data_IF_432187150793
#
_entry.id   IF_432187150793
#
_cell.length_a   1.000
_cell.length_b   1.000
_cell.length_c   1.000
_cell.angle_alpha   90.00
_cell.angle_beta   90.00
_cell.angle_gamma   90.00
#
_symmetry.space_group_name_H-M   'P 1'
#
loop_
_entity.id
_entity.type
_entity.pdbx_description
1 polymer ?
#
# COMPACT_ATOMS: atom_id res chain seq x y z
N UNK A 1 40.16 -73.03 -12.49
CA UNK A 1 40.80 -73.60 -10.89
C UNK A 1 39.98 -73.01 -9.67
N UNK A 2 39.78 -73.88 -8.92
CA UNK A 2 39.81 -73.82 -7.54
C UNK A 2 39.13 -72.05 -6.77
N UNK A 3 37.52 -72.04 -6.93
CA UNK A 3 36.38 -72.36 -5.67
C UNK A 3 36.46 -71.55 -4.66
N UNK A 4 34.87 -71.89 -3.93
CA UNK A 4 34.16 -70.67 -4.09
C UNK A 4 34.30 -70.64 -2.15
N UNK A 5 33.74 -69.81 -0.99
CA UNK A 5 32.46 -69.62 0.01
C UNK A 5 33.01 -68.50 0.67
N UNK A 6 31.77 -67.65 1.04
CA UNK A 6 30.77 -67.90 2.25
C UNK A 6 31.07 -67.93 3.26
N UNK A 7 31.09 -67.83 4.52
CA UNK A 7 29.70 -66.71 4.82
C UNK A 7 29.65 -66.20 6.48
N UNK A 8 29.08 -64.78 6.71
CA UNK A 8 28.25 -64.62 7.76
C UNK A 8 28.86 -65.17 9.02
N UNK A 9 27.93 -64.04 9.98
CA UNK A 9 27.25 -63.61 11.22
C UNK A 9 27.35 -62.77 12.33
N UNK A 10 26.42 -62.30 12.40
CA UNK A 10 25.78 -61.03 13.75
C UNK A 10 25.04 -61.87 14.77
N UNK A 11 25.71 -60.93 16.03
CA UNK A 11 24.23 -60.60 16.33
C UNK A 11 24.19 -59.45 17.76
N UNK A 12 23.20 -58.58 18.09
CA UNK A 12 22.43 -57.71 18.56
C UNK A 12 21.37 -57.91 19.48
N UNK A 13 21.37 -57.20 20.34
CA UNK A 13 20.32 -56.51 20.79
C UNK A 13 20.08 -55.09 21.49
N UNK A 14 19.40 -54.40 21.29
CA UNK A 14 18.16 -54.24 21.18
C UNK A 14 17.66 -53.72 22.82
N UNK A 15 16.68 -52.95 22.83
CA UNK A 15 16.09 -51.84 22.15
C UNK A 15 15.90 -50.08 22.05
N UNK A 16 15.07 -48.98 21.93
CA UNK A 16 14.36 -48.91 20.83
C UNK A 16 13.84 -47.42 21.37
N UNK A 17 12.21 -46.63 20.69
CA UNK A 17 11.97 -47.35 19.28
C UNK A 17 11.98 -46.64 18.01
N UNK A 18 11.41 -47.08 16.94
CA UNK A 18 11.36 -46.24 15.84
C UNK A 18 9.81 -46.27 15.50
N UNK A 19 9.08 -44.88 14.84
CA UNK A 19 8.39 -45.02 13.35
C UNK A 19 7.88 -44.09 12.87
N UNK A 20 7.59 -43.89 11.44
CA UNK A 20 6.83 -43.38 10.94
C UNK A 20 6.75 -41.34 10.59
N UNK A 21 7.53 -41.24 9.15
CA UNK A 21 7.42 -40.05 8.55
C UNK A 21 5.60 -40.51 7.84
N UNK A 22 5.07 -38.95 7.64
CA UNK A 22 3.73 -38.85 7.45
C UNK A 22 3.99 -37.91 6.51
N UNK A 23 3.65 -37.41 5.49
CA UNK A 23 3.98 -36.46 5.08
C UNK A 23 3.42 -35.05 4.73
N UNK A 24 4.05 -33.54 5.41
CA UNK A 24 3.34 -32.13 4.61
C UNK A 24 2.89 -32.52 3.49
N UNK A 25 1.65 -32.58 3.39
CA UNK A 25 1.14 -32.04 1.99
C UNK A 25 1.62 -30.42 1.79
N UNK A 26 2.22 -30.17 0.69
CA UNK A 26 2.29 -28.70 -0.06
C UNK A 26 0.97 -28.75 -0.34
N UNK A 27 0.71 -27.21 0.77
CA UNK A 27 -0.76 -26.56 -0.13
C UNK A 27 0.03 -24.89 -1.46
N UNK A 28 -0.12 -25.68 -2.42
CA UNK A 28 0.12 -25.10 -3.18
C UNK A 28 -0.78 -24.28 -3.53
N UNK A 29 -0.79 -22.95 -2.61
CA UNK A 29 -1.34 -21.72 -2.88
C UNK A 29 -0.63 -20.75 -3.62
N UNK A 30 -1.69 -20.70 -4.96
CA UNK A 30 -0.99 -20.09 -5.90
C UNK A 30 -0.87 -18.20 -5.44
N UNK A 31 -0.64 -17.37 -5.40
CA UNK A 31 -0.83 -15.96 -5.01
C UNK A 31 -1.66 -15.42 -5.85
N UNK A 32 -2.84 -14.96 -5.73
CA UNK A 32 -3.55 -14.33 -6.95
C UNK A 32 -3.11 -12.73 -7.05
N UNK A 33 -2.77 -12.40 -8.45
CA UNK A 33 -2.27 -11.43 -8.39
C UNK A 33 -3.33 -10.06 -8.14
N UNK A 34 -2.33 -9.17 -8.05
CA UNK A 34 -2.92 -7.71 -7.17
C UNK A 34 -3.82 -6.87 -8.26
N UNK A 35 -5.23 -7.70 -8.50
CA UNK A 35 -6.54 -7.00 -9.10
C UNK A 35 -6.96 -6.31 -7.37
N UNK A 36 -8.23 -5.22 -7.87
CA UNK A 36 -9.30 -5.10 -7.38
C UNK A 36 -9.80 -5.96 -6.26
N UNK A 37 -9.60 -6.07 -5.42
CA UNK A 37 -10.15 -7.23 -4.50
C UNK A 37 -11.88 -6.71 -4.75
N UNK A 38 -12.45 -8.14 -4.95
CA UNK A 38 -14.00 -8.04 -4.94
C UNK A 38 -14.32 -7.81 -3.89
N UNK A 39 -15.44 -6.59 -4.26
CA UNK A 39 -15.85 -6.07 -3.45
C UNK A 39 -17.59 -6.54 -3.35
N UNK A 40 -17.94 -7.70 -1.79
CA UNK A 40 -18.79 -8.02 -2.01
C UNK A 40 -20.18 -7.26 -2.32
N UNK A 41 -21.05 -7.72 -2.57
CA UNK A 41 -22.31 -7.10 -2.61
C UNK A 41 -23.33 -7.72 -2.51
N UNK A 42 -24.00 -8.25 -1.44
CA UNK A 42 -25.60 -8.68 -1.34
C UNK A 42 -26.32 -7.63 -0.68
N UNK A 43 -26.79 -7.22 -1.83
CA UNK A 43 -28.14 -6.20 -2.12
C UNK A 43 -29.36 -7.04 -1.97
N UNK A 44 -30.73 -7.78 -1.16
CA UNK A 44 -31.58 -8.05 -1.72
C UNK A 44 -32.45 -6.90 -0.32
N UNK A 45 -33.08 -6.49 -1.12
CA UNK A 45 -34.72 -5.60 -0.47
C UNK A 45 -35.36 -6.46 0.19
N UNK A 46 -35.51 -6.03 1.39
CA UNK A 46 -36.98 -6.80 1.84
C UNK A 46 -37.35 -6.01 2.88
N UNK A 47 -38.70 -4.71 2.85
CA UNK A 47 -39.35 -4.32 3.59
C UNK A 47 -40.40 -5.06 3.77
N UNK A 48 -40.39 -5.43 5.28
CA UNK A 48 -41.73 -5.15 6.09
C UNK A 48 -41.53 -5.62 7.63
N UNK A 49 -42.16 -5.17 8.42
CA UNK A 49 -42.56 -4.89 10.01
C UNK A 49 -42.15 -5.90 11.35
N UNK A 50 -41.72 -5.00 11.97
CA UNK A 50 -41.27 -4.87 13.28
C UNK A 50 -42.73 -6.07 13.94
N UNK A 51 -42.25 -6.81 15.08
CA UNK A 51 -42.64 -6.66 16.40
C UNK A 51 -41.86 -6.02 17.69
N UNK A 52 -42.14 -5.07 18.71
CA UNK A 52 -41.48 -5.07 19.86
C UNK A 52 -41.85 -6.22 20.56
N UNK A 53 -40.29 -6.73 21.34
CA UNK A 53 -40.58 -7.30 22.82
C UNK A 53 -39.15 -6.96 23.19
N UNK A 54 -39.09 -6.47 24.62
CA UNK A 54 -38.65 -7.13 25.93
C UNK A 54 -36.84 -6.80 26.15
N UNK A 55 -36.61 -5.88 26.52
CA UNK A 55 -35.18 -6.19 27.45
C UNK A 55 -34.90 -6.76 28.26
N UNK A 56 -33.73 -7.31 28.60
CA UNK A 56 -33.25 -7.98 30.23
C UNK A 56 -32.46 -6.79 30.29
N UNK A 57 -32.13 -6.28 31.76
CA UNK A 57 -31.34 -4.92 32.31
C UNK A 57 -29.99 -6.43 32.59
N UNK A 58 -28.50 -5.73 32.44
CA UNK A 58 -27.43 -6.89 33.11
C UNK A 58 -26.59 -5.92 33.58
N UNK A 59 -26.10 -6.17 35.18
CA UNK A 59 -25.48 -5.28 36.23
C UNK A 59 -23.74 -4.81 35.59
N UNK A 60 -23.20 -3.62 35.73
CA UNK A 60 -22.36 -2.73 35.59
C UNK A 60 -20.95 -4.00 36.50
N UNK A 61 -20.77 -5.08 36.47
CA UNK A 61 -19.39 -5.26 37.25
C UNK A 61 -18.13 -4.18 37.06
N UNK A 62 -17.85 -3.62 38.06
CA UNK A 62 -16.85 -2.66 38.27
C UNK A 62 -15.53 -2.69 37.95
N UNK A 63 -14.87 -3.46 36.97
CA UNK A 63 -13.45 -4.12 36.59
C UNK A 63 -12.60 -2.85 37.00
N UNK A 64 -11.59 -3.05 37.55
CA UNK A 64 -10.29 -2.21 37.99
C UNK A 64 -9.05 -2.33 37.36
N UNK A 65 -8.75 -1.75 36.69
CA UNK A 65 -7.25 -1.90 35.96
C UNK A 65 -6.57 -1.22 36.78
N UNK A 66 -5.45 -2.02 36.69
CA UNK A 66 -4.11 -1.32 37.04
C UNK A 66 -3.38 -0.58 36.54
N UNK A 67 -2.80 0.53 36.47
CA UNK A 67 -1.51 0.77 35.70
C UNK A 67 0.03 -0.28 35.69
N UNK A 68 0.02 -1.23 34.59
CA UNK A 68 1.66 -1.67 34.43
C UNK A 68 2.45 -0.45 34.28
N UNK A 69 3.76 -0.32 34.40
CA UNK A 69 4.90 0.27 34.79
C UNK A 69 5.37 0.58 33.42
N UNK A 70 5.35 2.28 33.32
CA UNK A 70 6.13 2.74 31.68
C UNK A 70 7.60 2.44 31.76
N UNK A 71 7.90 1.82 30.84
CA UNK A 71 8.82 1.68 30.04
C UNK A 71 10.04 2.91 29.19
N UNK A 72 10.86 2.98 29.73
CA UNK A 72 12.04 4.57 28.97
C UNK A 72 12.10 4.40 27.38
N UNK A 73 11.18 5.34 26.45
CA UNK A 73 11.49 5.40 25.65
C UNK A 73 12.60 5.65 24.79
N UNK A 74 13.55 4.73 24.01
CA UNK A 74 14.56 5.06 23.30
C UNK A 74 13.84 5.69 21.95
N UNK A 75 14.48 6.49 21.41
CA UNK A 75 14.18 6.92 19.80
C UNK A 75 14.43 5.90 18.86
N UNK A 76 13.52 5.41 18.29
CA UNK A 76 13.66 5.10 16.73
C UNK A 76 14.11 5.78 16.14
N UNK A 77 15.29 5.77 15.62
CA UNK A 77 15.88 6.11 14.28
C UNK A 77 15.39 5.30 12.68
N UNK A 78 15.08 6.07 11.92
CA UNK A 78 14.61 5.60 10.96
C UNK A 78 15.22 4.98 9.96
N UNK A 79 15.61 3.41 9.82
CA UNK A 79 16.48 2.72 9.26
C UNK A 79 16.11 2.87 7.72
N UNK A 80 16.30 3.85 7.03
CA UNK A 80 16.25 3.97 5.49
C UNK A 80 17.83 3.75 5.10
N UNK A 81 18.36 2.49 4.97
CA UNK A 81 19.30 2.10 4.41
C UNK A 81 20.41 2.66 3.32
N UNK A 82 20.88 3.83 4.29
CA UNK A 82 21.63 4.78 2.73
C UNK A 82 22.42 4.18 3.51
N UNK A 83 24.07 4.29 2.24
CA UNK A 83 25.58 3.63 2.53
C UNK A 83 25.87 5.27 3.51
N UNK A 84 25.30 6.30 3.33
CA UNK A 84 25.90 7.58 3.59
C UNK A 84 26.79 7.47 5.38
N UNK A 85 26.53 6.37 6.18
CA UNK A 85 26.73 6.26 7.69
C UNK A 85 28.10 5.28 7.55
N UNK A 86 28.21 4.87 6.31
CA UNK A 86 29.41 3.79 6.31
C UNK A 86 30.53 4.58 5.08
N UNK A 87 30.34 5.66 4.59
CA UNK A 87 30.90 6.26 3.22
C UNK A 87 32.35 7.04 4.87
N UNK A 88 33.66 6.58 4.31
CA UNK A 88 34.68 6.76 4.40
C UNK A 88 36.05 7.97 3.46
N UNK A 89 36.25 9.07 3.81
CA UNK A 89 37.34 9.76 3.13
C UNK A 89 38.62 8.90 2.61
N UNK A 90 38.77 8.52 1.04
CA UNK A 90 40.06 7.82 0.75
C UNK A 90 41.11 8.42 1.31
N UNK A 91 42.32 7.84 2.15
CA UNK A 91 43.70 8.52 1.95
C UNK A 91 44.50 8.68 0.90
N UNK A 92 45.15 9.78 1.04
CA UNK A 92 46.01 10.55 -0.25
C UNK A 92 47.22 9.86 -0.55
N UNK A 93 47.56 8.53 -0.36
CA UNK A 93 48.32 7.30 -0.69
C UNK A 93 47.14 6.37 -1.18
N UNK A 94 46.41 5.83 -2.06
CA UNK A 94 46.06 4.79 -1.76
C UNK A 94 46.87 3.46 -2.74
N UNK A 95 46.32 2.04 -1.85
CA UNK A 95 47.06 0.80 -2.28
C UNK A 95 46.14 1.03 -3.89
N UNK A 96 46.71 -0.31 -4.81
CA UNK A 96 45.82 -0.42 -6.00
C UNK A 96 44.71 -1.47 -5.26
N UNK A 97 43.64 -1.34 -6.12
CA UNK A 97 42.61 -3.01 -5.90
C UNK A 97 43.31 -3.77 -6.51
N UNK A 98 42.89 -4.70 -5.38
CA UNK A 98 43.23 -6.63 -6.15
C UNK A 98 42.48 -6.77 -7.33
N UNK A 99 42.35 -8.11 -7.80
CA UNK A 99 41.64 -8.45 -9.18
C UNK A 99 40.10 -8.54 -8.56
N UNK A 100 39.67 -8.39 -7.54
CA UNK A 100 38.54 -8.73 -7.18
C UNK A 100 37.68 -6.87 -6.72
N UNK A 101 38.73 -6.19 -7.23
CA UNK A 101 38.10 -4.51 -7.00
C UNK A 101 38.47 -3.98 -5.25
N UNK A 102 38.81 -4.47 -4.63
CA UNK A 102 38.95 -4.26 -3.46
C UNK A 102 40.24 -3.64 -3.08
N UNK A 103 40.86 -2.74 -1.90
CA UNK A 103 41.86 -2.31 -1.05
C UNK A 103 42.27 -3.12 -0.60
N UNK A 104 43.14 -3.14 0.03
CA UNK A 104 43.72 -3.94 1.57
C UNK A 104 44.39 -2.95 1.93
N UNK A 105 44.03 -2.40 3.00
CA UNK A 105 44.44 -0.75 3.59
C UNK A 105 44.67 -1.41 5.57
N UNK A 106 45.91 -1.81 5.73
CA UNK A 106 46.11 -2.44 7.26
C UNK A 106 45.24 -3.51 7.40
N UNK A 107 45.46 -4.42 6.77
CA UNK A 107 44.82 -5.73 7.02
C UNK A 107 43.21 -5.54 7.01
N UNK A 108 42.44 -5.18 6.05
CA UNK A 108 41.19 -5.11 6.02
C UNK A 108 40.56 -4.23 5.04
N UNK A 109 39.42 -4.82 4.02
CA UNK A 109 39.00 -4.66 3.07
C UNK A 109 38.31 -3.62 2.88
N UNK A 110 38.58 -2.59 1.83
CA UNK A 110 37.83 -1.29 1.53
C UNK A 110 37.36 -1.64 -0.17
N UNK A 111 36.02 -0.85 0.01
CA UNK A 111 35.21 -0.81 -1.65
C UNK A 111 35.49 0.55 -2.31
N UNK A 112 35.89 0.38 -3.22
CA UNK A 112 35.74 2.38 -3.79
C UNK A 112 34.30 2.45 -4.67
N UNK A 113 33.47 3.22 -3.77
CA UNK A 113 32.27 3.92 -3.93
C UNK A 113 31.98 4.68 -4.86
N UNK A 114 32.63 5.89 -4.90
CA UNK A 114 33.06 6.77 -5.62
C UNK A 114 34.48 7.58 -5.60
N UNK A 115 34.72 8.45 -7.03
CA UNK A 115 35.81 9.00 -6.83
C UNK A 115 36.54 9.81 -5.46
N UNK A 116 37.31 9.25 -5.16
CA UNK A 116 38.01 9.96 -3.26
C UNK A 116 37.03 9.47 -2.45
N UNK A 117 36.08 8.37 -2.48
CA UNK A 117 35.40 7.74 -1.16
C UNK A 117 35.39 6.55 -1.23
N UNK A 118 35.25 6.12 -0.38
CA UNK A 118 35.54 4.38 0.00
C UNK A 118 34.67 4.02 1.64
N UNK A 119 34.14 2.86 1.52
CA UNK A 119 33.30 1.97 2.60
C UNK A 119 34.40 0.60 3.15
N UNK A 120 34.38 0.83 4.30
CA UNK A 120 35.16 -0.91 5.02
C UNK A 120 34.03 -1.96 4.73
N UNK A 121 34.50 -2.70 4.26
CA UNK A 121 33.59 -4.41 3.94
C UNK A 121 34.07 -5.41 4.67
N UNK A 122 32.80 -6.41 4.84
CA UNK A 122 33.70 -7.76 4.91
C UNK A 122 32.41 -8.20 4.55
N UNK A 123 33.08 -10.05 3.98
CA UNK A 123 32.14 -10.75 3.36
C UNK A 123 31.69 -11.74 4.60
N UNK A 124 30.43 -11.97 3.81
CA UNK A 124 29.26 -12.84 4.84
C UNK A 124 29.39 -14.35 4.84
N UNK A 125 29.75 -14.70 6.06
CA UNK A 125 30.13 -16.39 5.46
C UNK A 125 28.84 -17.04 5.68
N UNK A 126 27.26 -16.83 5.94
CA UNK A 126 26.19 -17.46 5.10
C UNK A 126 25.87 -17.36 3.37
N UNK A 127 26.30 -16.28 2.71
CA UNK A 127 26.00 -15.90 1.45
C UNK A 127 27.53 -15.63 0.63
N UNK A 128 28.53 -15.52 0.78
CA UNK A 128 29.50 -14.76 0.22
C UNK A 128 29.51 -13.25 -0.66
N UNK A 129 28.41 -12.71 0.06
CA UNK A 129 28.28 -11.57 -0.05
C UNK A 129 29.39 -10.41 0.46
N UNK A 130 29.51 -9.32 0.30
CA UNK A 130 30.56 -8.17 0.88
C UNK A 130 29.51 -7.15 1.06
N UNK A 131 29.41 -6.84 2.61
CA UNK A 131 28.82 -5.97 3.09
C UNK A 131 29.36 -4.36 3.92
N UNK A 132 28.51 -3.38 3.64
CA UNK A 132 29.04 -2.65 4.26
C UNK A 132 29.52 -2.44 5.54
N UNK A 133 30.60 -1.82 6.46
CA UNK A 133 30.41 -2.33 8.18
C UNK A 133 31.22 -1.32 8.78
N UNK A 134 30.69 -1.12 9.56
CA UNK A 134 31.60 0.14 10.76
C UNK A 134 33.08 -0.55 11.85
N UNK A 135 33.42 0.52 11.90
CA UNK A 135 34.84 -0.38 12.17
C UNK A 135 34.72 -0.93 13.74
N UNK A 136 33.52 -0.44 14.59
CA UNK A 136 33.29 -0.21 15.65
C UNK A 136 32.50 -1.55 15.52
N UNK A 137 31.75 -2.54 14.50
CA UNK A 137 31.47 -3.50 13.94
C UNK A 137 31.95 -4.58 14.27
N UNK A 138 31.25 -5.85 14.74
CA UNK A 138 32.05 -7.44 15.17
C UNK A 138 31.48 -8.13 13.71
N UNK A 139 30.62 -7.73 13.45
CA UNK A 139 29.38 -8.36 12.16
C UNK A 139 29.01 -7.06 11.67
N UNK A 140 28.86 -7.42 9.88
CA UNK A 140 28.60 -6.42 8.97
C UNK A 140 26.86 -6.54 9.40
N UNK A 141 26.67 -5.49 9.82
CA UNK A 141 25.15 -4.84 9.68
C UNK A 141 24.57 -4.10 8.18
N UNK A 142 25.64 -3.54 7.43
CA UNK A 142 25.56 -2.47 6.69
C UNK A 142 24.98 -3.11 5.10
N UNK A 143 24.32 -2.27 4.03
CA UNK A 143 24.23 -2.76 2.96
C UNK A 143 24.43 -3.71 2.20
N UNK A 144 24.65 -4.54 1.78
CA UNK A 144 25.98 -5.60 0.90
C UNK A 144 25.88 -5.01 -0.41
N UNK A 145 26.87 -5.14 -1.05
CA UNK A 145 27.58 -4.25 -2.19
C UNK A 145 27.88 -5.30 -3.15
N UNK A 146 28.01 -4.78 -4.04
CA UNK A 146 28.04 -5.58 -5.81
C UNK A 146 28.89 -4.70 -6.60
N UNK A 147 30.04 -5.38 -7.32
CA UNK A 147 31.63 -4.72 -7.74
C UNK A 147 30.66 -4.25 -9.54
N UNK A 148 30.79 -3.44 -9.87
CA UNK A 148 30.27 -2.95 -11.19
C UNK A 148 31.61 -2.72 -12.06
N UNK A 149 32.04 -4.01 -13.27
CA UNK A 149 33.20 -4.30 -13.63
C UNK A 149 33.70 -2.62 -14.32
N UNK A 150 32.07 -2.22 -14.80
CA UNK A 150 32.61 -1.79 -16.25
C UNK A 150 32.56 0.43 -15.32
N UNK A 151 32.59 0.69 -14.30
CA UNK A 151 33.06 1.60 -13.65
C UNK A 151 34.19 1.53 -12.67
N UNK A 152 34.66 0.19 -12.42
CA UNK A 152 35.15 -0.38 -11.21
C UNK A 152 35.01 0.29 -10.04
N UNK A 153 33.94 0.13 -9.80
CA UNK A 153 32.83 0.86 -8.43
C UNK A 153 32.15 -0.01 -7.71
N UNK A 154 32.14 0.18 -6.26
CA UNK A 154 31.12 -1.18 -5.72
C UNK A 154 29.48 0.10 -6.09
N UNK A 155 28.41 -0.47 -5.73
CA UNK A 155 27.20 -0.19 -5.25
C UNK A 155 26.63 -0.74 -4.62
N UNK A 156 25.58 -0.50 -4.28
CA UNK A 156 24.46 -1.40 -3.50
C UNK A 156 24.15 -2.32 -4.00
N UNK A 157 23.89 -3.61 -3.33
CA UNK A 157 23.29 -4.28 -4.20
C UNK A 157 21.58 -4.54 -4.38
N UNK A 158 21.34 -3.74 -5.02
CA UNK A 158 19.78 -3.99 -5.18
C UNK A 158 19.32 -5.47 -5.24
N UNK A 159 17.70 -5.47 -3.99
CA UNK A 159 17.61 -6.74 -3.98
C UNK A 159 17.47 -7.74 -4.79
N UNK A 160 17.99 -8.65 -5.18
CA UNK A 160 17.91 -9.72 -5.95
C UNK A 160 17.69 -10.87 -5.72
N UNK A 161 16.58 -11.57 -5.86
CA UNK A 161 16.14 -12.78 -4.75
C UNK A 161 17.69 -13.85 -5.62
N UNK A 162 17.72 -15.05 -4.21
CA UNK A 162 18.64 -16.22 -5.26
C UNK A 162 17.65 -17.14 -6.00
N UNK A 163 18.40 -17.56 -7.00
CA UNK A 163 17.34 -18.37 -8.38
C UNK A 163 17.95 -19.81 -7.49
N UNK A 164 17.39 -20.88 -7.37
CA UNK A 164 17.18 -21.80 -7.12
C UNK A 164 16.70 -22.95 -8.79
N UNK A 165 17.16 -23.83 -9.28
CA UNK A 165 16.42 -24.45 -10.72
C UNK A 165 15.66 -25.20 -10.06
N UNK A 166 14.22 -25.62 -10.68
CA UNK A 166 13.83 -25.03 -11.99
C UNK A 166 13.24 -25.48 -13.31
N UNK A 167 12.90 -24.97 -14.61
CA UNK A 167 12.86 -25.84 -15.50
C UNK A 167 13.13 -24.24 -17.00
N UNK A 168 13.19 -24.45 -17.90
CA UNK A 168 13.98 -23.72 -18.71
C UNK A 168 13.47 -23.36 -19.64
N UNK A 169 12.87 -21.76 -19.76
CA UNK A 169 13.02 -21.13 -20.97
C UNK A 169 13.98 -20.03 -21.17
N UNK A 170 14.65 -20.58 -22.32
CA UNK A 170 15.92 -19.32 -22.18
C UNK A 170 15.16 -18.43 -23.30
N UNK A 171 15.13 -17.00 -22.47
CA UNK A 171 14.77 -15.79 -23.19
C UNK A 171 16.59 -15.23 -23.27
N UNK A 172 16.67 -14.79 -24.67
CA UNK A 172 17.95 -13.94 -24.65
C UNK A 172 17.63 -12.60 -24.58
N UNK A 173 18.23 -12.25 -23.96
CA UNK A 173 18.47 -10.82 -23.82
C UNK A 173 18.46 -9.99 -25.02
N UNK A 174 19.55 -10.20 -25.76
CA UNK A 174 19.19 -9.47 -26.99
C UNK A 174 18.36 -9.93 -27.58
N UNK A 175 17.75 -11.53 -27.91
CA UNK A 175 16.45 -11.11 -28.66
C UNK A 175 15.67 -9.93 -28.20
N UNK A 176 15.45 -9.78 -26.67
CA UNK A 176 14.41 -8.97 -26.41
C UNK A 176 14.49 -7.69 -26.89
N UNK A 177 15.77 -7.12 -26.71
CA UNK A 177 16.20 -5.72 -27.43
C UNK A 177 16.02 -5.97 -29.18
N UNK A 178 16.31 -6.92 -29.75
CA UNK A 178 16.14 -7.11 -31.05
C UNK A 178 14.52 -7.14 -31.38
N UNK A 179 13.37 -6.88 -30.32
CA UNK A 179 12.46 -6.92 -30.29
C UNK A 179 12.19 -5.43 -30.42
N UNK A 180 12.61 -4.58 -29.63
CA UNK A 180 12.17 -3.59 -29.73
C UNK A 180 12.87 -2.66 -30.69
N UNK A 181 13.95 -3.14 -31.73
CA UNK A 181 14.80 -2.78 -32.92
C UNK A 181 14.34 -3.05 -34.14
N UNK A 182 12.94 -3.93 -34.48
CA UNK A 182 12.51 -4.00 -35.26
C UNK A 182 10.86 -3.37 -35.75
N UNK A 183 10.98 -2.22 -35.21
CA UNK A 183 9.98 -1.36 -35.66
C UNK A 183 10.13 -0.64 -36.78
N UNK A 184 10.15 -0.62 -38.09
CA UNK A 184 10.06 0.13 -39.10
C UNK A 184 10.34 1.38 -39.11
N UNK A 185 10.91 2.08 -39.76
CA UNK A 185 10.50 3.59 -39.52
C UNK A 185 9.69 4.45 -39.74
N UNK A 186 8.77 3.75 -39.98
CA UNK A 186 7.18 4.25 -40.87
C UNK A 186 6.07 3.81 -40.73
N UNK A 187 5.15 4.22 -39.13
CA UNK A 187 3.95 4.56 -38.82
C UNK A 187 4.33 5.57 -37.52
N UNK A 188 2.40 6.23 -37.34
CA UNK A 188 2.57 7.43 -37.02
C UNK A 188 2.43 7.55 -35.34
N UNK A 189 3.12 8.50 -34.84
CA UNK A 189 2.92 8.39 -33.16
C UNK A 189 1.55 7.56 -32.67
N UNK A 190 1.87 6.36 -31.83
CA UNK A 190 1.05 5.59 -31.32
C UNK A 190 1.17 6.64 -29.89
N UNK A 191 -0.01 5.99 -28.72
CA UNK A 191 0.38 6.67 -27.26
C UNK A 191 0.79 5.46 -27.02
N UNK A 192 1.68 6.04 -25.67
CA UNK A 192 1.86 4.90 -24.98
C UNK A 192 1.07 4.02 -23.89
N UNK A 193 1.58 2.90 -23.79
CA UNK A 193 1.08 2.23 -22.56
C UNK A 193 0.10 0.90 -23.48
N UNK A 194 -0.33 1.42 -24.66
CA UNK A 194 -2.02 0.55 -25.17
C UNK A 194 -0.87 -1.09 -25.53
N UNK A 195 -1.80 -2.02 -24.87
CA UNK A 195 -2.20 -3.28 -25.00
C UNK A 195 -0.96 -4.02 -24.21
N UNK A 196 -0.23 -3.32 -23.04
CA UNK A 196 0.57 -3.92 -22.29
C UNK A 196 0.01 -4.91 -21.48
N UNK A 197 0.67 -5.67 -20.20
CA UNK A 197 0.43 -6.56 -19.17
C UNK A 197 -0.74 -6.12 -18.41
N UNK A 198 -0.75 -4.81 -18.08
CA UNK A 198 -2.48 -4.98 -17.28
C UNK A 198 -3.28 -4.26 -18.26
N UNK A 199 -3.49 -3.76 -18.93
CA UNK A 199 -4.44 -3.55 -19.96
C UNK A 199 -4.88 -5.11 -20.25
N UNK A 200 -3.90 -5.94 -20.77
CA UNK A 200 -4.07 -7.21 -21.19
C UNK A 200 -4.79 -8.14 -20.17
N UNK A 201 -4.14 -8.06 -19.14
CA UNK A 201 -5.12 -8.60 -17.38
C UNK A 201 -6.30 -8.38 -17.20
N UNK A 202 -6.77 -7.04 -17.72
CA UNK A 202 -7.67 -6.14 -16.88
C UNK A 202 -9.15 -6.76 -18.40
N UNK A 203 -8.31 -6.72 -19.44
CA UNK A 203 -8.97 -6.81 -20.74
C UNK A 203 -9.46 -8.59 -20.82
N UNK A 204 -9.25 -9.21 -19.91
CA UNK A 204 -9.28 -10.77 -19.99
C UNK A 204 -10.84 -11.07 -19.52
N UNK A 205 -11.07 -10.32 -18.62
CA UNK A 205 -12.88 -10.56 -18.24
C UNK A 205 -13.55 -9.02 -18.18
N UNK A 206 -13.06 -8.47 -19.20
CA UNK A 206 -14.31 -7.16 -19.62
C UNK A 206 -13.72 -6.77 -20.87
N UNK A 207 -14.82 -5.87 -21.04
CA UNK A 207 -14.99 -5.11 -22.89
C UNK A 207 -14.74 -4.21 -22.83
N UNK A 208 -13.20 -3.59 -23.74
CA UNK A 208 -13.23 -2.43 -23.76
C UNK A 208 -13.72 -1.77 -24.92
N UNK A 209 -14.05 -0.37 -24.27
CA UNK A 209 -14.65 0.35 -25.26
C UNK A 209 -13.99 1.75 -25.67
N UNK A 210 -13.55 2.32 -24.90
CA UNK A 210 -12.32 3.68 -24.95
C UNK A 210 -11.00 3.94 -24.64
N UNK A 211 -10.37 4.02 -25.29
CA UNK A 211 -8.69 4.98 -24.55
C UNK A 211 -8.71 6.34 -24.98
N UNK A 212 -8.29 7.23 -23.73
CA UNK A 212 -8.84 8.61 -23.54
C UNK A 212 -9.67 8.93 -23.90
N UNK A 213 -10.50 10.41 -23.35
CA UNK A 213 -11.58 11.01 -22.94
C UNK A 213 -11.75 11.87 -24.67
N UNK A 214 -11.45 11.11 -25.40
CA UNK A 214 -11.30 11.69 -27.01
C UNK A 214 -12.32 10.17 -27.37
N UNK A 215 -12.37 9.01 -26.99
CA UNK A 215 -13.08 7.96 -27.36
C UNK A 215 -13.94 8.01 -26.46
N UNK A 216 -14.10 8.25 -25.53
CA UNK A 216 -15.88 8.66 -24.79
C UNK A 216 -16.75 9.25 -25.51
N UNK A 217 -18.10 9.23 -25.11
CA UNK A 217 -19.09 10.16 -25.82
C UNK A 217 -19.09 11.07 -25.39
N UNK A 218 -19.09 12.55 -26.02
CA UNK A 218 -19.00 13.85 -25.35
C UNK A 218 -19.64 13.63 -23.88
N UNK A 219 -20.66 13.28 -23.88
CA UNK A 219 -21.80 13.30 -22.56
C UNK A 219 -21.21 12.70 -21.56
N UNK A 220 -20.38 11.05 -21.69
CA UNK A 220 -19.74 10.59 -20.64
C UNK A 220 -18.42 11.12 -20.63
N UNK A 221 -17.83 12.13 -21.22
CA UNK A 221 -16.20 12.76 -21.38
C UNK A 221 -16.58 14.09 -20.09
N UNK A 222 -17.78 14.44 -20.71
CA UNK A 222 -18.27 15.82 -20.20
C UNK A 222 -18.31 15.22 -18.50
N UNK A 223 -19.19 13.74 -18.34
CA UNK A 223 -19.45 13.39 -17.09
C UNK A 223 -18.12 12.86 -15.66
N UNK A 224 -16.76 12.57 -17.02
CA UNK A 224 -15.69 11.91 -16.10
C UNK A 224 -14.88 13.46 -16.00
N UNK A 225 -15.03 14.39 -16.78
CA UNK A 225 -14.44 15.68 -16.65
C UNK A 225 -14.67 16.63 -15.39
N UNK A 226 -16.77 16.84 -15.07
CA UNK A 226 -17.09 17.39 -14.01
C UNK A 226 -17.23 16.86 -12.63
N UNK A 227 -16.71 15.46 -12.80
CA UNK A 227 -16.43 14.28 -11.35
C UNK A 227 -15.20 14.78 -10.77
N UNK A 228 -14.22 14.80 -12.02
CA UNK A 228 -12.51 15.05 -11.68
C UNK A 228 -12.49 16.34 -10.92
N UNK A 229 -13.42 17.13 -11.52
CA UNK A 229 -13.57 18.89 -10.69
C UNK A 229 -13.56 18.53 -9.19
N UNK A 230 -14.98 18.00 -9.13
CA UNK A 230 -15.08 17.66 -7.85
C UNK A 230 -14.36 16.82 -6.83
N UNK A 231 -13.58 16.35 -7.55
CA UNK A 231 -12.38 15.43 -6.56
C UNK A 231 -11.33 16.84 -6.33
N UNK A 232 -10.94 17.40 -7.39
CA UNK A 232 -9.94 18.31 -7.15
C UNK A 232 -10.46 19.76 -5.69
N UNK A 233 -11.80 19.79 -5.90
CA UNK A 233 -12.29 20.76 -5.12
C UNK A 233 -12.71 20.31 -3.46
N UNK A 234 -12.64 18.83 -3.34
CA UNK A 234 -12.54 18.09 -2.43
C UNK A 234 -11.22 18.34 -1.63
N UNK A 235 -10.41 18.47 -2.17
CA UNK A 235 -8.90 17.91 -1.74
C UNK A 235 -8.43 19.54 -1.91
N UNK A 236 -9.33 20.65 -2.64
CA UNK A 236 -8.43 21.94 -2.68
C UNK A 236 -9.12 22.43 -1.47
N UNK A 237 -10.46 22.51 -0.65
CA UNK A 237 -10.88 23.12 0.04
C UNK A 237 -10.24 22.52 1.73
N UNK A 238 -10.29 21.12 1.47
CA UNK A 238 -9.46 20.53 2.76
C UNK A 238 -7.97 21.07 2.67
N UNK A 239 -7.40 21.68 1.86
CA UNK A 239 -5.72 22.05 1.52
C UNK A 239 -5.84 23.33 2.32
N UNK A 240 -7.24 24.30 2.21
CA UNK A 240 -7.34 25.45 2.78
C UNK A 240 -7.98 25.41 4.13
N UNK A 241 -8.71 24.09 4.60
CA UNK A 241 -8.75 24.22 5.96
C UNK A 241 -7.76 23.81 6.78
N UNK A 242 -7.27 23.10 6.50
CA UNK A 242 -5.53 22.29 7.13
C UNK A 242 -4.21 23.78 7.05
N UNK A 243 -4.55 24.47 6.22
CA UNK A 243 -3.66 25.50 6.17
C UNK A 243 -4.11 26.78 7.35
N UNK A 244 -5.50 26.99 7.26
CA UNK A 244 -6.20 28.02 8.20
C UNK A 244 -5.83 27.89 10.21
N UNK A 245 -5.40 26.30 9.94
CA UNK A 245 -5.40 25.20 11.53
C UNK A 245 -6.89 25.78 12.11
N UNK A 246 -8.10 25.55 11.70
CA UNK A 246 -9.17 25.92 12.30
C UNK A 246 -9.49 25.24 13.72
N UNK A 247 -9.72 25.43 14.99
CA UNK A 247 -9.91 24.21 16.18
C UNK A 247 -10.85 23.87 15.92
N UNK A 248 -12.16 23.86 15.49
CA UNK A 248 -13.40 23.36 15.35
C UNK A 248 -13.41 22.29 14.33
N UNK A 249 -12.16 22.08 13.44
CA UNK A 249 -11.80 21.02 12.50
C UNK A 249 -11.15 19.91 13.43
N UNK A 250 -10.64 20.28 14.32
CA UNK A 250 -9.81 18.82 15.40
C UNK A 250 -10.95 17.66 15.23
N UNK A 251 -12.39 17.64 15.55
CA UNK A 251 -13.35 17.24 15.37
C UNK A 251 -13.53 15.97 14.67
N UNK A 252 -13.48 16.87 13.31
CA UNK A 252 -13.29 16.13 12.12
C UNK A 252 -11.99 15.00 12.32
N UNK A 253 -10.96 15.07 12.39
CA UNK A 253 -9.45 14.38 12.60
C UNK A 253 -9.94 13.32 13.63
N UNK A 254 -10.31 14.04 14.83
CA UNK A 254 -10.21 12.93 15.82
C UNK A 254 -11.34 11.70 14.95
N UNK A 255 -12.65 11.84 14.43
CA UNK A 255 -13.47 10.85 14.07
C UNK A 255 -12.92 10.10 12.64
N UNK A 256 -11.74 10.52 11.91
CA UNK A 256 -11.50 9.85 10.66
C UNK A 256 -9.94 9.20 10.93
N UNK A 257 -8.90 9.71 12.27
CA UNK A 257 -7.91 9.09 12.52
C UNK A 257 -7.53 9.02 14.26
N UNK A 258 -8.96 9.01 14.82
CA UNK A 258 -8.77 8.39 16.33
C UNK A 258 -8.38 9.82 17.63
N UNK A 259 -8.12 9.08 18.90
CA UNK A 259 -7.60 10.20 19.97
C UNK A 259 -5.77 10.49 19.67
N UNK A 260 -4.89 9.67 18.32
CA UNK A 260 -3.97 9.90 18.06
C UNK A 260 -3.57 10.78 16.69
N UNK A 261 -4.85 11.45 16.32
CA UNK A 261 -4.98 12.35 15.02
C UNK A 261 -3.79 13.42 14.61
N UNK A 262 -3.34 13.60 16.40
CA UNK A 262 -2.33 14.94 16.01
C UNK A 262 -0.80 14.70 15.45
N UNK A 263 -0.64 12.94 16.06
CA UNK A 263 0.53 12.77 15.09
C UNK A 263 0.83 12.35 14.01
N UNK A 264 -0.55 11.95 13.21
CA UNK A 264 -0.38 11.51 11.76
C UNK A 264 -0.82 12.90 11.20
N UNK A 265 -1.17 14.09 11.60
CA UNK A 265 -1.57 15.11 11.16
C UNK A 265 -1.01 15.81 9.42
N UNK A 266 0.53 15.61 10.12
CA UNK A 266 1.38 16.29 9.18
C UNK A 266 0.97 15.31 8.10
N UNK A 267 0.89 13.60 8.15
CA UNK A 267 0.82 13.25 7.06
C UNK A 267 -0.24 13.22 6.09
N UNK A 268 -1.48 13.28 6.78
CA UNK A 268 -2.96 13.37 5.65
C UNK A 268 -2.43 14.67 5.24
N UNK A 269 -1.57 15.57 6.10
CA UNK A 269 -2.03 17.00 4.90
C UNK A 269 -1.00 16.95 4.14
N UNK A 270 0.01 15.85 3.43
CA UNK A 270 0.75 15.84 2.67
C UNK A 270 0.30 14.80 1.44
N UNK A 271 -1.09 13.79 1.91
CA UNK A 271 -1.81 13.23 1.41
C UNK A 271 -2.64 13.70 0.64
N UNK A 272 -3.42 14.87 1.22
CA UNK A 272 -4.38 15.55 0.69
C UNK A 272 -3.97 16.30 -0.41
N UNK A 273 -2.68 17.16 -0.72
CA UNK A 273 -1.68 18.02 -1.36
C UNK A 273 -1.52 17.45 -1.99
N UNK A 274 -0.95 16.05 -1.98
CA UNK A 274 -0.42 15.21 -3.42
C UNK A 274 -2.07 14.64 -4.34
N UNK A 275 -3.30 14.46 -3.27
CA UNK A 275 -4.63 14.24 -4.11
C UNK A 275 -5.31 15.41 -4.79
N UNK A 276 -4.91 16.83 -4.23
CA UNK A 276 -4.87 18.22 -4.69
C UNK A 276 -3.75 18.26 -6.04
N UNK A 277 -2.57 17.98 -5.95
CA UNK A 277 -1.64 17.82 -7.06
C UNK A 277 -2.47 16.94 -7.99
N UNK A 278 -1.99 15.88 -8.12
CA UNK A 278 -2.72 15.01 -8.90
C UNK A 278 -4.37 15.24 -9.68
N UNK A 279 -4.92 15.65 -8.74
CA UNK A 279 -6.29 16.20 -9.40
C UNK A 279 -5.96 17.08 -10.64
N UNK A 280 -5.41 17.97 -10.51
CA UNK A 280 -5.06 18.78 -11.56
C UNK A 280 -4.27 18.39 -12.76
N UNK A 281 -3.27 17.39 -12.54
CA UNK A 281 -2.59 16.55 -13.63
C UNK A 281 -3.23 15.89 -14.39
N UNK A 282 -4.46 15.27 -13.88
CA UNK A 282 -5.65 14.54 -14.53
C UNK A 282 -6.49 14.92 -15.32
N UNK A 283 -6.89 16.51 -14.66
CA UNK A 283 -7.63 17.51 -15.69
C UNK A 283 -6.20 18.06 -16.87
N UNK A 284 -4.80 17.83 -16.93
CA UNK A 284 -3.89 18.47 -17.40
C UNK A 284 -3.98 18.20 -18.31
N UNK A 285 -2.96 18.37 -19.76
CA UNK A 285 -2.48 18.02 -20.80
C UNK A 285 -2.28 16.77 -21.45
N UNK A 286 -1.56 15.89 -20.35
CA UNK A 286 -1.83 14.09 -20.31
C UNK A 286 -2.85 13.31 -19.33
N UNK A 287 -3.26 13.91 -18.61
CA UNK A 287 -4.38 13.36 -17.91
C UNK A 287 -5.45 12.91 -18.79
N UNK A 288 -6.07 13.50 -19.82
CA UNK A 288 -7.10 12.93 -20.69
C UNK A 288 -6.68 12.00 -21.38
N UNK A 289 -5.87 11.48 -21.68
CA UNK A 289 -5.22 10.14 -22.00
C UNK A 289 -5.25 8.78 -21.34
N UNK A 290 -5.33 9.29 -19.66
CA UNK A 290 -5.33 7.85 -18.75
C UNK A 290 -6.40 7.38 -18.77
N UNK A 291 -7.80 7.77 -19.38
CA UNK A 291 -9.22 7.16 -18.68
C UNK A 291 -9.21 5.97 -20.17
N UNK A 292 -9.56 4.80 -19.44
CA UNK A 292 -9.70 3.23 -20.28
C UNK A 292 -11.04 3.24 -19.76
N UNK A 293 -12.33 3.34 -20.97
CA UNK A 293 -13.98 3.18 -20.99
C UNK A 293 -13.94 1.36 -21.24
N UNK A 294 -14.63 1.15 -19.90
CA UNK A 294 -15.08 -0.49 -19.83
C UNK A 294 -16.32 -0.69 -19.72
N UNK A 295 -16.92 -1.74 -20.19
CA UNK A 295 -18.18 -2.09 -20.19
C UNK A 295 -18.43 -3.50 -19.14
N UNK A 296 -18.13 -3.76 -18.16
CA UNK A 296 -18.35 -4.60 -17.01
C UNK A 296 -19.36 -5.21 -15.75
N UNK A 297 -20.31 -6.00 -15.86
CA UNK A 297 -21.23 -6.30 -14.74
C UNK A 297 -20.65 -6.31 -13.51
N UNK A 298 -19.71 -5.29 -13.14
CA UNK A 298 -20.18 -5.71 -11.42
C UNK A 298 -20.30 -3.56 -11.00
N UNK A 299 -20.36 -3.38 -9.64
CA UNK A 299 -21.06 -1.95 -9.41
C UNK A 299 -19.80 -1.20 -9.55
N UNK A 300 -18.48 -1.76 -9.63
CA UNK A 300 -17.74 -0.53 -9.39
C UNK A 300 -17.71 0.59 -10.63
N UNK A 301 -17.60 1.71 -10.07
CA UNK A 301 -17.65 3.15 -11.31
C UNK A 301 -16.22 3.29 -11.79
N UNK A 302 -15.14 3.08 -11.21
CA UNK A 302 -14.14 3.08 -11.73
C UNK A 302 -12.84 2.22 -10.67
N UNK A 303 -12.01 1.86 -11.18
CA UNK A 303 -10.89 1.30 -10.74
C UNK A 303 -9.64 1.70 -11.24
N UNK A 304 -8.48 1.47 -10.09
CA UNK A 304 -7.11 1.69 -11.22
C UNK A 304 -6.25 0.38 -10.85
N UNK A 305 -5.07 0.38 -10.99
CA UNK A 305 -3.75 -1.06 -10.69
C UNK A 305 -2.38 -0.24 -10.09
N UNK A 306 -2.25 -0.15 -8.66
CA UNK A 306 -1.33 0.48 -7.66
C UNK A 306 -0.07 0.26 -8.51
N UNK A 307 0.36 -0.96 -9.15
CA UNK A 307 1.70 -1.43 -10.19
C UNK A 307 1.28 -0.39 -11.75
N UNK A 308 0.73 0.04 -12.26
CA UNK A 308 0.55 0.92 -13.24
C UNK A 308 1.32 2.37 -13.29
N UNK A 309 2.09 2.11 -14.18
CA UNK A 309 3.47 3.45 -14.14
C UNK A 309 2.44 4.20 -14.91
N UNK A 310 1.74 3.95 -15.84
CA UNK A 310 0.64 4.64 -16.70
C UNK A 310 0.06 5.64 -15.95
N UNK A 311 -0.30 4.86 -14.88
CA UNK A 311 -1.70 5.50 -13.88
C UNK A 311 -2.90 5.93 -14.57
N UNK A 312 -3.37 4.97 -15.26
CA UNK A 312 -4.27 4.95 -16.07
C UNK A 312 -6.51 4.56 -14.99
N UNK A 313 -6.58 5.25 -14.72
CA UNK A 313 -8.07 4.96 -14.67
C UNK A 313 -8.85 4.22 -15.45
N UNK A 314 -9.82 2.95 -14.95
CA UNK A 314 -10.33 1.94 -15.33
C UNK A 314 -11.79 2.43 -15.60
N UNK A 315 -12.90 3.09 -16.47
CA UNK A 315 -14.15 3.44 -15.88
C UNK A 315 -15.22 2.59 -16.71
N UNK A 316 -16.14 2.28 -15.60
CA UNK A 316 -17.14 1.24 -15.86
C UNK A 316 -18.18 2.35 -16.25
N UNK A 317 -18.50 2.10 -17.31
CA UNK A 317 -19.47 3.29 -18.65
C UNK A 317 -21.15 2.60 -18.08
N UNK A 318 -21.12 1.41 -17.26
CA UNK A 318 -22.48 1.01 -17.05
C UNK A 318 -23.01 1.26 -15.26
N UNK A 319 -21.72 1.67 -14.80
CA UNK A 319 -22.03 2.04 -13.20
C UNK A 319 -21.49 3.69 -12.77
N UNK A 320 -20.98 4.15 -13.54
CA UNK A 320 -20.56 5.51 -13.66
C UNK A 320 -21.54 6.52 -13.26
N UNK A 321 -21.56 6.80 -12.27
CA UNK A 321 -22.74 7.66 -11.86
C UNK A 321 -22.38 9.35 -11.18
N UNK A 322 -23.07 10.49 -11.54
CA UNK A 322 -22.53 11.26 -10.84
C UNK A 322 -22.82 11.46 -9.65
N UNK A 323 -21.83 11.87 -8.71
CA UNK A 323 -21.43 11.97 -7.20
C UNK A 323 -20.57 10.20 -6.74
N UNK A 324 -21.14 9.30 -7.03
CA UNK A 324 -20.68 7.69 -7.00
C UNK A 324 -18.79 7.94 -7.79
N UNK A 325 -19.04 8.57 -9.29
CA UNK A 325 -17.93 8.30 -9.45
C UNK A 325 -16.40 9.35 -9.27
N UNK A 326 -16.76 10.97 -8.55
CA UNK A 326 -16.18 11.51 -8.02
C UNK A 326 -15.74 10.51 -6.43
N UNK A 327 -16.59 10.29 -5.87
CA UNK A 327 -15.95 9.14 -4.61
C UNK A 327 -14.92 7.94 -5.02
N UNK A 328 -15.15 7.01 -6.39
CA UNK A 328 -13.98 6.14 -6.84
C UNK A 328 -13.09 6.74 -6.96
N UNK A 329 -13.06 8.03 -8.36
CA UNK A 329 -12.07 8.13 -8.54
C UNK A 329 -10.77 9.14 -7.86
N UNK A 330 -11.86 10.19 -6.49
CA UNK A 330 -10.91 10.33 -5.35
C UNK A 330 -10.29 9.58 -4.64
N UNK A 331 -11.21 8.44 -4.03
CA UNK A 331 -10.39 7.11 -3.37
C UNK A 331 -9.29 6.43 -4.72
N UNK A 332 -9.36 5.72 -5.59
CA UNK A 332 -8.48 5.25 -6.48
C UNK A 332 -7.04 6.13 -6.70
N UNK A 333 -7.26 7.36 -7.07
CA UNK A 333 -6.11 8.51 -6.83
C UNK A 333 -5.11 8.38 -6.18
N UNK A 334 -6.15 8.40 -4.42
CA UNK A 334 -4.56 8.27 -3.66
C UNK A 334 -3.79 6.86 -3.56
N UNK A 335 -3.94 6.03 -4.44
CA UNK A 335 -3.11 4.46 -4.58
C UNK A 335 -2.06 5.05 -5.40
N UNK A 336 -2.14 5.93 -6.16
CA UNK A 336 -0.82 6.35 -7.12
C UNK A 336 -0.02 6.28 -6.70
N UNK A 337 1.26 6.12 -7.18
CA UNK A 337 2.51 6.38 -6.72
C UNK A 337 2.73 7.32 -7.68
N UNK A 338 4.60 7.01 -8.29
CA UNK A 338 4.62 7.49 -9.79
C UNK A 338 4.29 7.21 -11.37
N UNK A 339 3.26 8.09 -11.38
CA UNK A 339 2.31 8.37 -12.94
C UNK A 339 3.40 8.85 -14.04
N UNK A 340 3.36 8.23 -14.93
CA UNK A 340 3.91 8.72 -16.32
C UNK A 340 3.67 9.54 -17.03
N UNK A 341 4.67 11.00 -17.03
CA UNK A 341 4.64 12.58 -17.66
C UNK A 341 3.83 13.18 -16.93
N UNK A 342 3.50 12.70 -15.52
CA UNK A 342 2.94 13.56 -14.44
C UNK A 342 4.60 14.38 -13.72
N UNK A 343 4.24 15.09 -12.82
CA UNK A 343 5.23 15.84 -11.99
C UNK A 343 4.44 15.66 -10.46
N UNK A 344 3.60 15.45 -10.59
CA UNK A 344 3.05 15.18 -9.19
C UNK A 344 3.18 13.55 -8.87
N UNK A 345 3.75 13.53 -7.77
CA UNK A 345 3.84 11.79 -7.10
C UNK A 345 2.32 11.78 -5.97
N UNK A 346 1.79 10.52 -6.32
CA UNK A 346 0.89 10.21 -5.40
C UNK A 346 1.25 9.91 -3.62
N UNK A 347 -0.18 9.79 -3.42
CA UNK A 347 0.19 9.52 -1.32
C UNK A 347 0.61 7.76 -1.36
N UNK A 348 0.36 6.84 -2.31
CA UNK A 348 0.53 5.64 -2.49
C UNK A 348 -0.17 5.00 -1.08
N UNK A 349 -1.54 5.47 -0.69
CA UNK A 349 -2.21 5.03 0.11
C UNK A 349 -2.65 3.49 -0.48
N UNK A 350 -3.18 2.75 0.79
CA UNK A 350 -3.72 1.09 0.54
C UNK A 350 -5.33 1.11 1.16
N UNK A 351 -5.51 0.12 0.59
CA UNK A 351 -7.14 -0.21 0.72
C UNK A 351 -6.95 -1.50 2.40
N UNK A 352 -6.90 -0.86 3.40
CA UNK A 352 -6.91 -1.62 4.85
C UNK A 352 -8.04 -1.58 5.11
N UNK A 353 -9.10 -1.19 4.92
CA UNK A 353 -10.51 -0.72 5.30
C UNK A 353 -11.10 -0.09 4.48
N UNK A 354 -12.91 -0.43 4.03
CA UNK A 354 -13.59 0.69 3.81
C UNK A 354 -14.55 1.17 4.29
N UNK A 355 -14.74 2.12 4.07
CA UNK A 355 -16.00 2.80 4.97
C UNK A 355 -17.33 2.84 4.67
N UNK A 356 -18.19 1.51 4.29
CA UNK A 356 -19.03 1.22 3.64
C UNK A 356 -20.61 1.60 4.83
N UNK A 357 -21.24 2.96 4.61
CA UNK A 357 -22.07 3.66 5.56
C UNK A 357 -23.23 2.30 5.68
N UNK A 358 -23.87 1.55 4.71
CA UNK A 358 -24.97 0.35 4.62
C UNK A 358 -24.31 -0.76 5.40
N UNK A 359 -23.58 -0.64 5.94
CA UNK A 359 -22.66 -1.49 6.54
C UNK A 359 -22.50 -1.16 8.10
N UNK A 360 -22.82 -0.23 8.96
CA UNK A 360 -22.82 0.24 9.65
C UNK A 360 -23.12 -0.35 10.95
N UNK A 361 -24.19 -1.32 10.92
CA UNK A 361 -24.64 -2.12 11.56
C UNK A 361 -23.87 -3.50 12.01
N UNK A 362 -22.71 -3.70 11.41
CA UNK A 362 -21.91 -4.81 11.77
C UNK A 362 -20.71 -4.21 12.50
N UNK A 363 -20.85 -3.01 12.72
CA UNK A 363 -19.50 -2.74 13.79
C UNK A 363 -20.30 -2.56 15.33
N UNK A 364 -19.17 -2.32 16.29
CA UNK A 364 -19.71 -1.85 17.56
C UNK A 364 -19.66 -0.58 17.80
N UNK A 365 -20.62 -0.09 18.08
CA UNK A 365 -20.68 1.23 18.25
C UNK A 365 -21.25 1.87 19.97
N UNK A 366 -20.80 2.22 20.12
CA UNK A 366 -21.58 3.31 21.11
C UNK A 366 -22.38 4.81 20.87
N UNK A 367 -21.94 4.61 19.80
CA UNK A 367 -22.40 6.02 19.03
C UNK A 367 -23.17 6.37 18.09
N UNK A 368 -24.44 7.23 18.46
CA UNK A 368 -25.89 7.08 16.90
C UNK A 368 -25.57 8.53 16.34
N UNK A 369 -24.13 9.39 16.31
CA UNK A 369 -23.91 10.49 15.56
C UNK A 369 -24.48 10.42 13.81
N UNK A 370 -25.27 11.04 13.65
CA UNK A 370 -25.12 11.13 12.09
C UNK A 370 -24.33 12.14 11.68
N UNK A 371 -23.94 12.16 10.89
CA UNK A 371 -22.76 13.13 10.15
C UNK A 371 -23.50 13.64 8.73
N UNK A 372 -22.73 14.89 8.12
CA UNK A 372 -23.50 15.13 6.51
C UNK A 372 -22.82 13.89 5.80
N UNK A 373 -21.71 13.38 5.83
CA UNK A 373 -20.95 12.71 5.18
C UNK A 373 -20.83 11.50 5.63
N UNK A 374 -21.85 10.29 5.52
CA UNK A 374 -21.82 8.95 6.54
C UNK A 374 -21.26 8.04 6.80
N UNK A 375 -20.07 7.94 5.73
CA UNK A 375 -18.64 7.79 5.91
C UNK A 375 -18.31 7.67 7.28
N UNK A 376 -18.47 9.16 7.49
CA UNK A 376 -17.77 9.47 9.01
C UNK A 376 -18.02 8.77 10.35
N UNK A 377 -19.08 8.50 9.87
CA UNK A 377 -19.99 7.68 11.58
C UNK A 377 -19.46 6.53 11.17
N UNK A 378 -19.06 5.78 10.34
CA UNK A 378 -18.46 4.55 10.04
C UNK A 378 -16.58 4.59 10.48
N UNK A 379 -16.40 5.63 10.53
CA UNK A 379 -14.50 5.78 10.37
C UNK A 379 -14.76 6.18 12.04
N UNK A 380 -15.98 7.39 12.71
CA UNK A 380 -15.83 6.83 14.12
C UNK A 380 -15.99 5.87 14.74
N UNK A 381 -16.77 4.96 14.53
CA UNK A 381 -16.62 3.40 15.19
C UNK A 381 -15.55 2.82 14.84
N UNK A 382 -15.16 2.46 14.18
CA UNK A 382 -13.59 1.68 13.37
C UNK A 382 -12.84 2.19 14.57
N UNK A 383 -12.48 3.73 14.11
CA UNK A 383 -11.23 4.62 15.14
C UNK A 383 -11.53 4.75 16.63
N UNK A 384 -13.13 4.22 17.10
CA UNK A 384 -12.79 3.74 18.45
C UNK A 384 -12.97 2.73 19.17
N UNK A 385 -12.61 2.17 17.89
CA UNK A 385 -11.89 0.52 18.53
C UNK A 385 -12.83 -0.67 18.35
N UNK A 386 -14.04 -0.48 17.45
CA UNK A 386 -15.47 -1.06 16.99
C UNK A 386 -15.32 -1.96 15.69
N UNK A 387 -14.29 -1.98 14.90
CA UNK A 387 -14.05 -2.69 13.60
C UNK A 387 -14.28 -4.92 14.30
N UNK A 388 -15.23 -4.75 13.19
CA UNK A 388 -15.41 -6.52 13.52
C UNK A 388 -14.98 -7.30 12.50
N UNK A 389 -14.79 -8.56 12.56
CA UNK A 389 -14.30 -9.61 11.56
C UNK A 389 -15.50 -9.81 10.16
N UNK A 390 -16.77 -9.83 11.18
CA UNK A 390 -18.02 -9.90 10.20
C UNK A 390 -17.73 -8.53 9.26
N UNK A 391 -17.91 -7.20 9.58
CA UNK A 391 -17.64 -6.06 8.68
C UNK A 391 -16.74 -6.07 8.01
N UNK A 392 -15.22 -6.61 8.37
CA UNK A 392 -14.68 -6.94 7.43
C UNK A 392 -15.04 -7.79 6.22
N UNK A 393 -15.63 -9.28 6.67
CA UNK A 393 -15.75 -9.87 4.81
C UNK A 393 -16.90 -9.26 4.72
N UNK A 394 -17.89 -8.76 5.35
CA UNK A 394 -18.49 -7.54 4.38
C UNK A 394 -18.28 -6.96 3.40
N UNK A 395 -17.11 -6.19 3.48
CA UNK A 395 -16.73 -5.24 2.80
C UNK A 395 -16.06 -6.23 1.46
N UNK A 396 -15.31 -7.15 1.94
CA UNK A 396 -14.15 -7.97 1.03
C UNK A 396 -14.00 -9.14 1.04
N UNK A 397 -13.67 -10.07 0.52
CA UNK A 397 -13.06 -11.11 0.10
C UNK A 397 -11.92 -10.94 0.61
N UNK A 398 -11.09 -10.29 0.13
CA UNK A 398 -9.49 -10.26 0.42
C UNK A 398 -9.23 -9.22 1.51
N UNK A 399 -7.93 -9.31 2.59
CA UNK A 399 -7.31 -8.93 3.63
C UNK A 399 -5.88 -8.48 3.80
N UNK A 400 -5.59 -8.92 2.79
CA UNK A 400 -3.83 -9.02 2.70
C UNK A 400 -3.62 -7.76 3.14
N UNK A 401 -4.11 -6.88 2.37
CA UNK A 401 -3.13 -5.35 2.71
C UNK A 401 -3.51 -4.83 4.05
N UNK A 402 -4.70 -5.18 4.88
CA UNK A 402 -5.08 -4.84 6.50
C UNK A 402 -4.51 -5.99 6.96
N UNK A 403 -3.90 -7.22 7.06
CA UNK A 403 -3.42 -7.92 8.07
C UNK A 403 -1.55 -7.95 7.66
N UNK A 404 -0.87 -7.12 6.75
CA UNK A 404 0.58 -6.64 6.29
C UNK A 404 0.13 -5.56 6.94
N UNK A 405 -0.29 -4.59 6.90
CA UNK A 405 -0.68 -3.38 7.44
C UNK A 405 -0.21 -3.44 9.19
N UNK A 406 -1.28 -4.74 9.71
CA UNK A 406 -1.46 -5.01 10.91
C UNK A 406 0.48 -5.28 11.46
N UNK A 407 0.78 -6.39 10.90
CA UNK A 407 1.97 -6.78 10.88
C UNK A 407 3.30 -5.81 10.57
N UNK A 408 3.35 -5.66 9.74
CA UNK A 408 4.47 -4.49 8.87
C UNK A 408 4.69 -3.39 10.47
N UNK A 409 3.35 -2.07 10.77
CA UNK A 409 3.73 -1.83 11.83
C UNK A 409 3.89 -2.76 13.53
N UNK A 410 3.57 -3.84 13.56
CA UNK A 410 3.71 -4.55 14.78
C UNK A 410 5.27 -5.02 15.18
N UNK A 411 6.31 -5.25 14.09
CA UNK A 411 6.80 -5.60 13.16
C UNK A 411 7.28 -6.97 13.31
N UNK A 412 5.72 -7.61 13.09
CA UNK A 412 5.76 -9.24 12.80
C UNK A 412 6.19 -9.78 11.64
N UNK A 413 6.63 -11.02 11.76
CA UNK A 413 7.51 -12.05 10.68
C UNK A 413 6.43 -13.21 10.52
N UNK A 414 5.21 -13.20 11.43
CA UNK A 414 4.45 -14.49 10.61
C UNK A 414 3.25 -13.70 10.49
N UNK A 415 2.54 -14.90 9.89
CA UNK A 415 1.24 -14.28 9.11
C UNK A 415 0.07 -14.06 10.54
N UNK A 416 -0.87 -12.87 10.12
CA UNK A 416 -1.94 -12.99 11.42
C UNK A 416 -2.83 -12.98 10.89
N UNK A 417 -3.69 -13.93 11.18
CA UNK A 417 -5.26 -14.46 10.99
C UNK A 417 -6.40 -12.64 11.12
N UNK A 418 -7.20 -12.98 10.28
CA UNK A 418 -7.74 -12.03 10.45
C UNK A 418 -8.49 -11.36 12.16
N UNK A 419 -8.80 -12.69 12.77
CA UNK A 419 -9.55 -12.09 14.23
C UNK A 419 -8.36 -11.68 14.65
N UNK A 420 -7.01 -12.27 14.95
CA UNK A 420 -6.33 -11.44 15.93
C UNK A 420 -5.98 -9.92 14.84
N UNK A 421 -5.95 -9.77 13.91
CA UNK A 421 -5.28 -8.84 13.03
C UNK A 421 -6.38 -7.65 13.58
N UNK A 422 -7.98 -7.60 13.46
CA UNK A 422 -8.56 -7.18 13.80
C UNK A 422 -8.78 -6.78 15.68
N UNK A 423 -8.82 -8.08 16.53
CA UNK A 423 -8.37 -7.61 18.32
C UNK A 423 -7.11 -6.46 18.03
N UNK A 424 -5.55 -6.65 17.47
CA UNK A 424 -4.82 -5.83 17.60
C UNK A 424 -4.86 -4.52 17.26
N UNK A 425 -5.78 -4.31 15.89
CA UNK A 425 -6.11 -3.11 15.75
C UNK A 425 -7.29 -2.31 16.52
N UNK A 426 -8.36 -3.12 16.71
CA UNK A 426 -8.88 -2.50 18.24
C UNK A 426 -8.37 -2.25 19.13
N UNK A 427 -7.62 -3.06 19.92
CA UNK A 427 -6.48 -2.23 21.01
C UNK A 427 -5.17 -1.27 20.80
N UNK A 428 -5.05 -1.07 19.62
CA UNK A 428 -3.88 0.03 19.61
C UNK A 428 -4.27 1.30 18.68
N UNK A 429 -4.49 2.02 19.66
CA UNK A 429 -4.87 3.46 18.95
C UNK A 429 -3.91 3.72 17.63
N UNK A 430 -3.16 4.19 18.03
CA UNK A 430 -1.80 4.29 17.09
C UNK A 430 -1.83 3.83 16.15
N UNK A 431 -1.97 2.62 15.53
CA UNK A 431 -2.16 1.36 14.80
C UNK A 431 -2.89 2.00 14.09
N UNK A 432 -4.14 2.55 14.59
CA UNK A 432 -5.37 2.88 13.95
C UNK A 432 -5.40 4.20 13.55
N UNK A 433 -4.71 5.11 13.91
CA UNK A 433 -4.71 6.36 13.93
C UNK A 433 -3.29 6.13 11.90
N UNK A 434 -2.41 5.06 12.60
CA UNK A 434 -1.09 5.01 11.05
C UNK A 434 -2.05 4.27 10.10
N UNK A 435 -2.62 3.29 10.25
CA UNK A 435 -3.58 2.73 8.75
C UNK A 435 -4.21 3.63 8.30
N UNK A 436 -5.28 4.07 8.92
CA UNK A 436 -6.42 5.21 8.85
C UNK A 436 -5.74 6.38 8.00
N UNK A 437 -4.57 6.81 7.93
CA UNK A 437 -3.46 7.91 7.72
C UNK A 437 -3.23 7.90 6.12
N UNK A 438 -2.90 6.49 5.64
CA UNK A 438 -2.73 5.58 4.92
C UNK A 438 -3.66 5.10 4.23
N UNK A 439 -4.51 4.97 4.70
CA UNK A 439 -5.85 4.24 3.90
C UNK A 439 -7.08 5.24 2.90
N UNK A 440 -6.65 4.59 1.21
CA UNK A 440 -7.63 5.64 0.73
C UNK A 440 -8.50 6.43 1.03
N UNK A 441 -9.75 5.46 1.71
CA UNK A 441 -11.15 5.71 2.07
C UNK A 441 -11.08 6.73 2.85
N UNK A 442 -10.21 6.32 4.18
CA UNK A 442 -10.05 7.40 5.14
C UNK A 442 -9.63 8.98 4.96
N UNK A 443 -8.64 8.91 4.16
CA UNK A 443 -8.33 9.96 3.37
C UNK A 443 -8.97 10.97 2.81
N UNK A 444 -9.96 10.25 1.49
CA UNK A 444 -10.38 10.90 1.02
C UNK A 444 -11.82 11.53 1.57
N UNK A 445 -12.62 10.47 2.20
CA UNK A 445 -13.46 10.96 3.26
C UNK A 445 -13.47 11.94 4.59
N UNK A 446 -12.54 12.31 5.28
CA UNK A 446 -11.66 13.07 5.72
C UNK A 446 -11.86 14.72 5.03
N UNK A 447 -11.41 14.62 3.75
CA UNK A 447 -10.97 15.62 3.23
C UNK A 447 -12.21 15.87 2.77
N UNK A 448 -13.76 15.25 2.34
CA UNK A 448 -14.71 15.34 1.70
C UNK A 448 -15.59 16.24 3.42
N UNK A 449 -15.42 15.44 4.03
CA UNK A 449 -15.97 16.09 5.90
C UNK A 449 -15.11 17.54 5.81
N UNK A 450 -14.09 17.56 5.92
CA UNK A 450 -13.63 18.90 6.41
C UNK A 450 -14.15 19.82 5.08
N UNK A 451 -14.48 19.89 3.68
CA UNK A 451 -14.96 20.59 2.70
C UNK A 451 -16.34 20.79 3.08
N UNK A 452 -17.40 19.78 3.08
CA UNK A 452 -18.60 19.76 3.72
C UNK A 452 -18.78 20.62 4.79
N UNK A 453 -18.00 20.91 5.93
CA UNK A 453 -18.19 21.42 7.31
C UNK A 453 -17.71 22.87 7.14
N UNK A 454 -16.43 23.11 6.22
CA UNK A 454 -16.10 24.40 5.92
C UNK A 454 -16.78 25.48 4.49
N UNK A 455 -17.71 24.84 4.08
CA UNK A 455 -18.88 25.49 2.97
C UNK A 455 -20.08 25.45 4.24
N UNK A 456 -20.57 24.56 4.66
CA UNK A 456 -21.25 24.86 5.85
C UNK A 456 -21.24 26.49 6.82
N UNK A 457 -20.05 25.93 6.96
CA UNK A 457 -19.37 27.64 7.80
C UNK A 457 -19.44 28.94 7.27
N UNK A 458 -18.86 28.71 5.48
CA UNK A 458 -19.07 29.77 5.47
C UNK A 458 -20.56 30.45 4.72
N UNK A 459 -21.53 29.62 4.64
CA UNK A 459 -22.74 29.75 4.35
C UNK A 459 -23.40 30.29 5.53
N UNK A 460 -23.35 29.77 6.61
CA UNK A 460 -23.86 30.58 7.93
C UNK A 460 -23.23 31.50 7.50
N UNK A 461 -21.87 32.02 7.76
CA UNK A 461 -21.48 33.30 7.99
C UNK A 461 -21.92 34.27 7.06
N UNK A 462 -21.99 33.96 5.96
CA UNK A 462 -22.89 34.92 4.79
C UNK A 462 -24.15 34.83 4.88
N UNK A 463 -24.98 34.23 5.80
CA UNK A 463 -26.24 34.46 6.01
C UNK A 463 -26.21 35.37 6.92
N UNK A 464 -25.45 35.12 8.16
CA UNK A 464 -25.78 36.36 9.26
C UNK A 464 -25.42 37.41 8.63
N UNK A 465 -24.39 37.36 8.05
CA UNK A 465 -23.81 39.12 7.43
C UNK A 465 -25.01 39.71 6.69
N UNK A 466 -26.00 39.15 6.38
CA UNK A 466 -27.32 39.71 5.34
C UNK A 466 -28.38 39.85 6.22
N UNK A 467 -28.38 39.80 7.76
CA UNK A 467 -29.63 40.01 8.26
C UNK A 467 -28.85 41.05 9.43
N UNK A 468 -27.51 41.20 9.63
CA UNK A 468 -27.64 42.50 10.15
C UNK A 468 -26.72 43.69 9.46
N UNK A 469 -27.64 43.62 8.38
CA UNK A 469 -27.66 44.36 7.22
C UNK A 469 -28.70 45.14 6.59
#
# INVERSE_FOLDING_TARGET
>A
MVIVRKTATSPSPGLGPVDASAGRKRGCGVLPGDGPARKASHLEDNQVQEPAAQQPELSLARIRLSPLKSAEVLPIRSVVQSLEDYRLRAPASLPAANAQGLRVIKDRLYADIAPGEIVLVRQTATTGEYRATLASELTASGPALVYEPQNRIWKLQGAQSSPDKGDVIDIDIDELIRGFSNDSPQKHRAHDGNDDSIERDTLMDVNLVARGLTQFSARQAELIRSELRVVETVFSDACDVIGMKLPDADKVYENFFGADHRIIAAQFADSVSRGLALSREYQGVWGGDKFIGVDVDNQSSAWMYKKDFHGRFFINRKFMKRGMLSVSLGHEMLHTNRVDRFKAIGPNAADFFYLHDNLQTLLVSDSRMAYDVSERSVSDAIMRGGLTVDYMKATSDYHDSFLFGVSDYLGRVDDVELDEAVELFNANSQLRAHMAANNADSIFFAAKSLQTWYRSKIEYERLDSLIDG
#
